data_IF_509625562936
#
_entry.id   IF_509625562936
#
_cell.length_a   1.000
_cell.length_b   1.000
_cell.length_c   1.000
_cell.angle_alpha   90.00
_cell.angle_beta   90.00
_cell.angle_gamma   90.00
#
_symmetry.space_group_name_H-M   'P 1'
#
loop_
_entity.id
_entity.type
_entity.pdbx_description
1 polymer ?
#
# COMPACT_ATOMS: atom_id res chain seq x y z
N UNK A 1 32.14 -42.87 7.12
CA UNK A 1 32.60 -41.74 7.70
C UNK A 1 31.85 -40.78 7.48
N UNK A 2 32.13 -40.50 5.87
CA UNK A 2 32.07 -38.93 4.92
C UNK A 2 30.65 -37.94 5.21
N UNK A 3 29.40 -39.16 5.39
CA UNK A 3 28.26 -38.72 5.65
C UNK A 3 27.89 -37.88 6.64
N UNK A 4 28.40 -37.84 8.02
CA UNK A 4 28.30 -36.89 9.19
C UNK A 4 29.33 -35.93 9.07
N UNK A 5 30.24 -35.70 8.33
CA UNK A 5 30.61 -34.25 8.11
C UNK A 5 29.90 -33.40 7.71
N UNK A 6 29.54 -33.73 6.45
CA UNK A 6 29.33 -32.97 5.02
C UNK A 6 27.90 -32.26 6.24
N UNK A 7 27.23 -33.56 6.91
CA UNK A 7 25.79 -32.62 8.08
C UNK A 7 26.06 -31.67 8.62
N UNK A 8 27.04 -31.87 9.26
CA UNK A 8 27.51 -30.61 10.55
C UNK A 8 27.89 -29.47 9.72
N UNK A 9 28.85 -29.59 8.69
CA UNK A 9 29.61 -28.42 7.58
C UNK A 9 28.11 -27.68 7.67
N UNK A 10 27.03 -28.41 6.93
CA UNK A 10 25.73 -27.49 6.59
C UNK A 10 24.73 -27.16 7.84
N UNK A 11 25.16 -27.66 8.68
CA UNK A 11 24.67 -27.03 9.58
C UNK A 11 25.04 -25.96 10.34
N UNK A 12 26.39 -25.91 10.77
CA UNK A 12 27.28 -24.83 11.17
C UNK A 12 27.64 -23.69 9.99
N UNK A 13 27.45 -24.06 9.05
CA UNK A 13 27.27 -22.65 7.75
C UNK A 13 26.11 -22.32 7.04
N UNK A 14 24.84 -22.71 7.60
CA UNK A 14 23.73 -22.72 6.84
C UNK A 14 24.00 -23.03 5.56
N UNK A 15 24.12 -23.71 4.80
CA UNK A 15 24.32 -23.36 3.35
C UNK A 15 23.83 -25.00 2.54
N UNK A 16 23.59 -25.06 1.78
CA UNK A 16 23.15 -26.18 0.65
C UNK A 16 24.17 -27.23 0.61
N UNK A 17 23.72 -28.45 0.83
CA UNK A 17 24.60 -29.82 0.46
C UNK A 17 25.12 -29.81 -0.95
N UNK A 18 24.48 -29.02 -2.29
CA UNK A 18 25.26 -28.71 -3.48
C UNK A 18 26.25 -27.52 -3.27
N UNK A 19 26.00 -26.88 -2.60
CA UNK A 19 27.22 -25.62 -2.37
C UNK A 19 28.03 -26.34 -1.99
N UNK A 20 27.86 -27.50 -1.03
CA UNK A 20 29.07 -27.54 -0.23
C UNK A 20 29.39 -29.02 -1.40
N UNK A 21 29.08 -29.73 -2.01
CA UNK A 21 29.46 -30.85 -2.93
C UNK A 21 30.20 -29.78 -4.48
N UNK A 22 29.77 -28.93 -4.65
CA UNK A 22 30.80 -27.75 -5.54
C UNK A 22 32.21 -27.55 -4.83
N UNK A 23 32.40 -27.03 -3.96
CA UNK A 23 33.46 -26.71 -3.61
C UNK A 23 34.22 -28.22 -2.86
N UNK A 24 33.67 -29.29 -2.55
CA UNK A 24 34.48 -30.30 -2.59
C UNK A 24 35.03 -31.07 -3.87
N UNK A 25 34.10 -31.18 -5.07
CA UNK A 25 34.57 -31.62 -6.31
C UNK A 25 35.53 -29.89 -7.07
N UNK A 26 35.58 -29.05 -6.93
CA UNK A 26 36.70 -27.91 -6.92
C UNK A 26 37.88 -28.42 -6.27
N UNK A 27 37.55 -28.19 -5.21
CA UNK A 27 39.14 -28.75 -4.45
C UNK A 27 39.63 -29.72 -4.65
N UNK A 28 38.94 -31.17 -5.19
CA UNK A 28 39.92 -32.24 -5.39
C UNK A 28 39.92 -32.15 -6.66
N UNK A 29 39.47 -31.61 -7.76
CA UNK A 29 39.66 -31.47 -9.12
C UNK A 29 41.17 -30.78 -8.80
N UNK A 30 41.49 -29.34 -8.27
CA UNK A 30 42.72 -29.49 -8.55
C UNK A 30 43.80 -29.55 -7.05
N UNK A 31 43.63 -30.48 -6.32
CA UNK A 31 44.61 -31.06 -5.66
C UNK A 31 44.80 -30.25 -4.77
N UNK A 32 44.01 -29.53 -4.00
CA UNK A 32 44.37 -28.50 -3.46
C UNK A 32 44.61 -29.18 -1.40
N UNK A 33 45.69 -28.84 -0.94
CA UNK A 33 45.99 -29.52 0.40
C UNK A 33 45.17 -27.94 1.25
N UNK A 34 44.57 -28.34 2.65
CA UNK A 34 44.40 -27.03 3.94
C UNK A 34 45.67 -26.35 4.04
N UNK A 35 47.08 -26.69 3.75
CA UNK A 35 48.31 -26.04 3.59
C UNK A 35 48.05 -25.02 2.54
N UNK A 36 47.86 -25.14 1.55
CA UNK A 36 47.51 -24.65 0.72
C UNK A 36 46.48 -23.67 0.49
N UNK A 37 45.56 -23.51 0.66
CA UNK A 37 43.94 -22.64 1.43
C UNK A 37 44.64 -21.71 2.39
N UNK A 38 45.10 -22.32 3.60
CA UNK A 38 45.85 -21.52 4.38
C UNK A 38 46.92 -20.49 3.89
N UNK A 39 47.24 -20.41 3.29
CA UNK A 39 48.75 -19.91 2.70
C UNK A 39 47.79 -18.59 1.86
N UNK A 40 46.49 -18.76 1.39
CA UNK A 40 46.15 -17.36 -0.04
C UNK A 40 45.22 -16.93 0.89
N UNK A 41 45.03 -15.43 0.59
CA UNK A 41 43.91 -14.83 0.79
C UNK A 41 42.33 -15.53 0.21
N UNK A 42 41.38 -15.11 1.10
CA UNK A 42 39.85 -15.32 1.04
C UNK A 42 39.59 -15.19 -0.71
N UNK A 43 40.26 -14.09 -1.04
CA UNK A 43 39.99 -13.65 -2.62
C UNK A 43 40.33 -14.41 -3.45
N UNK A 44 42.39 -14.67 -3.49
CA UNK A 44 42.84 -15.65 -4.24
C UNK A 44 42.09 -16.99 -4.27
N UNK A 45 42.04 -17.70 -3.02
CA UNK A 45 41.16 -18.92 -3.07
C UNK A 45 40.37 -19.54 -3.64
N UNK A 46 39.41 -18.10 -3.46
CA UNK A 46 37.86 -18.01 -4.30
C UNK A 46 38.54 -18.49 -5.33
N UNK A 47 39.23 -16.86 -6.37
CA UNK A 47 39.32 -17.07 -7.56
C UNK A 47 39.92 -18.62 -8.29
N UNK A 48 40.91 -19.11 -7.52
CA UNK A 48 41.46 -20.51 -7.80
C UNK A 48 40.38 -21.45 -8.25
N UNK A 49 39.32 -21.67 -6.94
CA UNK A 49 38.73 -22.48 -7.13
C UNK A 49 37.45 -22.76 -7.83
N UNK A 50 36.99 -20.76 -8.10
CA UNK A 50 35.90 -20.65 -9.34
C UNK A 50 36.78 -19.50 -10.02
N UNK A 51 37.56 -19.85 -10.91
CA UNK A 51 38.26 -18.72 -11.92
C UNK A 51 36.74 -17.91 -12.54
N UNK A 52 36.89 -16.64 -12.51
CA UNK A 52 35.72 -15.84 -13.23
C UNK A 52 36.29 -16.14 -14.45
N UNK A 53 35.44 -16.91 -14.97
CA UNK A 53 35.07 -16.58 -16.74
C UNK A 53 35.70 -15.28 -17.45
N UNK A 54 36.73 -15.26 -17.87
CA UNK A 54 36.70 -14.10 -18.63
C UNK A 54 35.81 -13.87 -20.08
N UNK A 55 35.51 -12.35 -19.41
CA UNK A 55 34.19 -12.18 -20.25
C UNK A 55 34.20 -11.90 -21.81
N UNK A 56 34.79 -12.79 -22.49
CA UNK A 56 34.58 -12.86 -24.10
C UNK A 56 33.47 -13.22 -24.34
N UNK A 57 32.70 -14.01 -23.51
CA UNK A 57 30.88 -14.04 -23.79
C UNK A 57 30.62 -12.67 -23.49
N UNK A 58 30.65 -11.53 -23.27
CA UNK A 58 30.40 -10.01 -22.85
C UNK A 58 30.08 -9.73 -24.76
N UNK A 59 31.42 -9.84 -25.36
CA UNK A 59 30.92 -9.20 -26.27
C UNK A 59 30.63 -10.14 -28.05
N UNK A 60 30.30 -11.21 -27.58
CA UNK A 60 28.80 -11.90 -28.15
C UNK A 60 27.71 -11.94 -27.75
N UNK A 61 27.26 -11.72 -27.04
CA UNK A 61 26.10 -11.28 -26.53
C UNK A 61 25.99 -9.89 -25.55
N UNK A 62 25.40 -8.83 -25.95
CA UNK A 62 25.29 -7.43 -25.73
C UNK A 62 24.43 -7.37 -24.06
N UNK A 63 24.80 -6.73 -23.49
CA UNK A 63 23.78 -6.72 -21.98
C UNK A 63 22.84 -5.55 -22.94
N UNK A 64 21.34 -5.68 -21.99
CA UNK A 64 20.86 -4.76 -22.48
C UNK A 64 20.77 -3.33 -21.59
N UNK A 65 20.40 -2.08 -22.39
CA UNK A 65 20.47 -1.15 -21.89
C UNK A 65 19.48 -0.97 -20.64
N UNK A 66 19.13 -1.45 -19.60
CA UNK A 66 18.25 -1.76 -18.27
C UNK A 66 18.02 -0.10 -17.88
N UNK A 67 18.41 1.29 -18.08
CA UNK A 67 18.29 2.59 -18.15
C UNK A 67 17.19 3.29 -18.98
N UNK A 68 17.51 2.93 -20.13
CA UNK A 68 16.64 2.98 -21.00
C UNK A 68 15.09 2.62 -21.53
N UNK A 69 15.66 0.92 -20.92
CA UNK A 69 13.89 -0.44 -20.58
C UNK A 69 13.34 0.70 -19.74
N UNK A 70 13.92 1.09 -18.35
CA UNK A 70 13.16 1.54 -17.50
C UNK A 70 12.19 2.49 -18.10
N UNK A 71 12.83 3.64 -18.63
CA UNK A 71 12.29 4.84 -19.12
C UNK A 71 10.71 4.33 -19.64
N UNK A 72 11.27 3.47 -21.00
CA UNK A 72 10.36 3.03 -21.93
C UNK A 72 9.34 2.39 -21.46
N UNK A 73 9.26 1.27 -20.53
CA UNK A 73 8.25 0.88 -19.47
C UNK A 73 6.99 1.51 -19.08
N UNK A 74 7.47 3.26 -18.73
CA UNK A 74 6.76 4.46 -18.04
C UNK A 74 5.93 4.94 -19.58
N UNK A 75 6.07 4.31 -21.07
CA UNK A 75 4.87 4.71 -22.13
C UNK A 75 3.91 3.92 -21.84
N UNK A 76 2.67 4.43 -21.75
CA UNK A 76 1.67 3.48 -22.62
C UNK A 76 1.24 2.57 -23.61
N UNK A 77 1.43 1.28 -23.14
CA UNK A 77 1.52 0.26 -24.55
C UNK A 77 2.92 -0.63 -24.14
N UNK A 78 3.83 0.02 -23.98
CA UNK A 78 4.75 -0.70 -23.92
C UNK A 78 5.30 -1.72 -22.67
N UNK A 79 5.47 -3.05 -23.21
CA UNK A 79 5.99 -4.19 -22.38
C UNK A 79 7.47 -4.53 -22.41
N UNK A 80 7.72 -5.63 -21.65
CA UNK A 80 8.83 -6.16 -21.51
C UNK A 80 9.57 -7.09 -22.82
N UNK A 81 7.92 -7.38 -23.74
CA UNK A 81 8.50 -8.17 -24.84
C UNK A 81 8.77 -7.64 -26.20
N UNK A 82 7.95 -6.22 -26.24
CA UNK A 82 8.41 -5.61 -27.45
C UNK A 82 9.55 -5.17 -26.88
N UNK A 83 10.50 -4.52 -25.52
CA UNK A 83 11.94 -4.52 -26.03
C UNK A 83 12.55 -5.54 -25.59
N UNK A 84 12.19 -6.47 -25.46
CA UNK A 84 12.79 -8.04 -25.99
C UNK A 84 13.47 -8.09 -27.44
N UNK A 85 11.81 -7.86 -28.68
CA UNK A 85 12.27 -8.16 -29.61
C UNK A 85 12.57 -7.15 -30.44
N UNK A 86 12.88 -5.52 -30.14
CA UNK A 86 13.74 -4.61 -30.19
C UNK A 86 14.99 -4.27 -29.90
N UNK A 87 15.44 -5.01 -28.78
CA UNK A 87 16.57 -5.62 -28.52
C UNK A 87 17.33 -6.77 -29.48
N UNK A 88 16.30 -7.48 -30.13
CA UNK A 88 17.05 -8.52 -30.32
C UNK A 88 16.97 -8.50 -31.77
N UNK A 89 16.17 -7.17 -32.45
CA UNK A 89 16.29 -7.03 -33.53
C UNK A 89 18.06 -6.03 -33.69
N UNK A 90 18.37 -4.98 -33.02
CA UNK A 90 19.42 -4.30 -33.18
C UNK A 90 20.43 -5.79 -32.94
N UNK A 91 20.27 -5.91 -31.84
CA UNK A 91 21.74 -7.15 -31.68
C UNK A 91 22.31 -7.96 -32.87
N UNK A 92 21.15 -8.31 -33.67
CA UNK A 92 21.06 -9.45 -35.01
C UNK A 92 21.52 -8.66 -36.04
N UNK A 93 21.09 -7.26 -36.08
CA UNK A 93 21.76 -6.44 -37.23
C UNK A 93 23.30 -6.21 -36.80
N UNK A 94 23.86 -6.15 -35.50
CA UNK A 94 24.93 -5.71 -35.27
C UNK A 94 25.59 -6.98 -35.55
N UNK A 95 25.42 -7.94 -36.08
CA UNK A 95 26.07 -9.58 -36.26
C UNK A 95 26.03 -10.04 -34.86
N UNK A 96 25.38 -9.68 -34.09
CA UNK A 96 25.79 -10.74 -32.52
C UNK A 96 24.56 -11.72 -32.09
N UNK A 97 24.56 -11.86 -31.24
CA UNK A 97 23.62 -13.33 -30.46
C UNK A 97 23.05 -12.31 -29.51
N UNK A 98 21.54 -12.45 -29.87
CA UNK A 98 21.13 -11.71 -28.70
C UNK A 98 20.60 -12.42 -27.48
N UNK A 99 20.15 -12.03 -26.18
CA UNK A 99 20.34 -12.85 -24.96
C UNK A 99 18.59 -13.34 -25.46
N UNK A 100 18.22 -14.59 -24.75
CA UNK A 100 16.95 -14.70 -24.48
C UNK A 100 16.52 -14.36 -23.60
N UNK A 101 14.63 -14.05 -23.67
CA UNK A 101 13.85 -13.35 -22.81
C UNK A 101 13.90 -13.37 -21.61
N UNK A 102 13.95 -14.96 -20.78
CA UNK A 102 14.57 -14.64 -20.06
C UNK A 102 15.48 -14.53 -19.32
N UNK A 103 16.27 -14.53 -19.64
CA UNK A 103 17.84 -13.53 -19.41
C UNK A 103 17.72 -12.43 -19.32
N UNK A 104 16.99 -11.39 -20.36
CA UNK A 104 17.12 -10.04 -21.04
C UNK A 104 16.42 -9.72 -19.83
N UNK A 105 15.02 -10.00 -19.51
CA UNK A 105 14.67 -9.96 -18.03
C UNK A 105 15.09 -10.35 -16.66
N UNK A 106 16.11 -11.18 -16.29
CA UNK A 106 16.80 -11.21 -15.18
C UNK A 106 18.06 -9.67 -14.93
N UNK A 107 18.62 -9.62 -16.23
CA UNK A 107 19.08 -8.61 -15.91
C UNK A 107 18.49 -7.40 -15.78
N UNK A 108 17.05 -6.84 -17.05
CA UNK A 108 16.43 -6.06 -16.11
C UNK A 108 16.16 -5.79 -14.62
N UNK A 109 15.50 -7.58 -14.03
CA UNK A 109 15.01 -6.92 -12.86
C UNK A 109 16.48 -7.02 -11.75
N UNK A 110 17.36 -7.38 -11.79
CA UNK A 110 18.46 -7.19 -10.77
C UNK A 110 19.08 -5.71 -11.34
N UNK A 111 19.01 -4.99 -12.03
CA UNK A 111 19.03 -3.89 -12.37
C UNK A 111 17.89 -3.05 -11.37
N UNK A 112 16.91 -3.28 -11.55
CA UNK A 112 15.52 -2.87 -10.93
C UNK A 112 15.85 -3.04 -9.03
N UNK A 113 16.24 -4.09 -8.50
CA UNK A 113 16.40 -4.22 -7.59
C UNK A 113 18.01 -4.08 -6.89
N UNK A 114 18.97 -3.49 -7.97
CA UNK A 114 20.24 -2.60 -7.90
C UNK A 114 19.91 -1.14 -7.38
N UNK A 115 18.89 -0.75 -8.64
CA UNK A 115 18.22 0.70 -8.43
C UNK A 115 16.71 0.82 -7.61
N UNK A 116 16.74 0.04 -7.09
CA UNK A 116 15.87 -0.18 -5.96
C UNK A 116 16.47 0.24 -4.77
N UNK A 117 17.28 1.66 -4.82
CA UNK A 117 17.45 2.11 -3.49
C UNK A 117 15.77 2.76 -3.45
N UNK A 118 14.74 1.74 -2.70
CA UNK A 118 13.43 2.00 -2.12
C UNK A 118 14.01 2.86 -1.06
N UNK A 119 13.66 4.44 -1.64
CA UNK A 119 13.27 5.05 -0.18
C UNK A 119 12.93 4.54 0.82
N UNK A 120 13.26 3.78 1.77
CA UNK A 120 12.50 3.66 3.14
C UNK A 120 12.38 5.32 3.29
N UNK A 121 11.10 5.37 3.45
CA UNK A 121 10.09 6.89 3.98
C UNK A 121 10.21 6.43 5.11
N UNK A 122 11.09 7.01 6.12
CA UNK A 122 11.25 6.96 7.43
C UNK A 122 9.93 7.64 7.57
N UNK A 123 8.84 6.63 7.92
CA UNK A 123 7.41 7.35 8.60
C UNK A 123 8.16 7.82 9.87
N UNK A 124 7.42 9.06 10.33
CA UNK A 124 7.54 9.61 11.53
C UNK A 124 6.59 8.94 12.73
N UNK A 125 6.25 9.22 13.74
CA UNK A 125 5.77 8.60 14.45
C UNK A 125 4.16 9.70 14.60
N UNK A 126 3.05 8.52 14.24
CA UNK A 126 2.03 9.23 14.70
C UNK A 126 1.55 10.77 13.72
N UNK A 127 2.47 10.89 12.93
CA UNK A 127 2.48 12.21 11.44
C UNK A 127 1.22 12.24 11.01
N UNK A 128 0.90 11.08 10.13
CA UNK A 128 -0.29 11.26 9.18
C UNK A 128 -0.93 10.10 9.12
N UNK A 129 -2.65 9.60 8.66
CA UNK A 129 -3.41 8.66 7.92
C UNK A 129 -3.22 8.61 6.68
N UNK A 130 -2.97 8.06 5.86
CA UNK A 130 -3.14 7.35 4.75
C UNK A 130 -4.55 6.76 5.22
N UNK A 131 -5.64 7.46 3.87
CA UNK A 131 -6.94 6.85 3.69
C UNK A 131 -7.30 6.62 1.97
N UNK A 132 -7.86 5.12 2.36
CA UNK A 132 -8.29 5.03 0.07
C UNK A 132 -9.75 4.32 0.23
N UNK A 133 -10.36 4.11 -0.67
CA UNK A 133 -11.39 2.91 -1.12
C UNK A 133 -10.82 1.82 -1.66
N UNK A 134 -11.00 0.94 -1.38
CA UNK A 134 -10.20 -0.65 -1.91
C UNK A 134 -11.83 -0.85 -2.95
N UNK A 135 -10.70 -1.00 -4.27
CA UNK A 135 -11.45 -1.12 -5.59
C UNK A 135 -12.31 -2.70 -5.29
N UNK A 136 -11.90 -3.31 -4.44
CA UNK A 136 -13.29 -4.53 -4.16
C UNK A 136 -14.17 -4.31 -3.31
N UNK A 137 -15.56 -5.16 -4.03
CA UNK A 137 -16.60 -4.33 -3.16
C UNK A 137 -17.06 -6.01 -2.55
N UNK A 138 -18.01 -6.15 -1.47
CA UNK A 138 -18.42 -6.96 -1.00
C UNK A 138 -19.71 -6.90 -1.42
N UNK A 139 -20.53 -8.37 -2.03
CA UNK A 139 -22.14 -8.35 -2.05
C UNK A 139 -22.87 -8.75 -0.64
N UNK A 140 -23.46 -7.89 -0.56
CA UNK A 140 -25.03 -7.69 0.51
C UNK A 140 -25.91 -8.19 -0.12
N UNK A 141 -26.90 -9.47 0.63
CA UNK A 141 -27.99 -10.13 -0.57
C UNK A 141 -29.19 -9.56 0.36
N UNK A 142 -30.03 -8.90 0.26
CA UNK A 142 -31.40 -8.53 1.13
C UNK A 142 -32.02 -9.48 1.20
N UNK A 143 -32.43 -10.18 2.78
CA UNK A 143 -32.93 -11.34 3.43
C UNK A 143 -34.46 -11.87 2.56
N UNK A 144 -34.92 -10.58 2.36
CA UNK A 144 -36.30 -10.39 2.00
C UNK A 144 -36.70 -10.55 0.20
N UNK A 145 -36.32 -9.54 -0.19
CA UNK A 145 -36.06 -8.92 -1.77
C UNK A 145 -35.37 -10.05 -2.63
N UNK A 146 -34.08 -10.68 -1.94
CA UNK A 146 -32.83 -11.61 -3.05
C UNK A 146 -32.46 -10.39 -3.29
N UNK A 147 -32.63 -9.14 -3.60
CA UNK A 147 -31.54 -8.40 -4.31
C UNK A 147 -30.17 -8.11 -3.74
N UNK A 148 -28.92 -8.07 -4.59
CA UNK A 148 -27.63 -8.17 -4.37
C UNK A 148 -27.24 -6.78 -4.24
N UNK A 149 -26.59 -5.70 -3.26
CA UNK A 149 -26.21 -4.68 -3.34
C UNK A 149 -24.48 -4.81 -3.03
N UNK A 150 -23.81 -3.64 -2.93
CA UNK A 150 -22.40 -3.53 -2.97
C UNK A 150 -22.17 -2.56 -2.15
N UNK A 151 -21.53 -3.35 -1.03
CA UNK A 151 -20.81 -2.84 -0.05
C UNK A 151 -19.35 -2.58 -0.35
N UNK A 152 -19.19 -1.25 -0.15
CA UNK A 152 -17.64 -0.66 -0.21
C UNK A 152 -16.90 -0.20 1.16
N UNK A 153 -15.00 -0.71 0.70
CA UNK A 153 -15.05 -1.09 1.59
C UNK A 153 -13.47 0.46 1.61
N UNK A 154 -13.71 0.69 3.35
CA UNK A 154 -12.78 1.77 3.29
C UNK A 154 -11.78 1.19 4.23
N UNK A 155 -10.57 1.95 3.67
CA UNK A 155 -9.25 1.34 4.83
C UNK A 155 -8.58 2.79 4.78
N UNK A 156 -7.79 2.59 6.27
CA UNK A 156 -7.10 3.43 6.44
C UNK A 156 -5.84 3.19 7.64
N UNK A 157 -4.71 3.49 7.11
CA UNK A 157 -3.18 3.22 7.51
C UNK A 157 -2.59 4.10 8.83
N UNK A 158 -2.21 3.53 9.49
CA UNK A 158 -1.08 4.83 10.36
C UNK A 158 0.43 3.78 8.98
N UNK A 159 0.62 4.53 8.71
CA UNK A 159 2.09 4.20 7.73
C UNK A 159 3.71 3.70 9.14
N UNK A 160 3.82 4.19 9.86
CA UNK A 160 4.75 3.66 11.13
C UNK A 160 4.59 2.38 11.50
N UNK A 161 3.49 2.09 12.12
CA UNK A 161 2.73 0.58 12.80
C UNK A 161 2.33 -0.11 11.65
N UNK A 162 2.11 0.45 10.60
CA UNK A 162 1.27 0.00 9.69
C UNK A 162 -0.46 -0.52 10.19
N UNK A 163 -0.56 -0.19 11.30
CA UNK A 163 -1.81 -0.17 12.06
C UNK A 163 -3.05 0.23 10.98
N UNK A 164 -4.10 -0.85 11.17
CA UNK A 164 -5.01 -0.60 9.91
C UNK A 164 -6.07 -0.75 10.35
N UNK A 165 -7.09 0.17 9.62
CA UNK A 165 -8.32 0.27 10.17
C UNK A 165 -8.98 -0.37 8.85
N UNK A 166 -10.25 -1.06 8.82
CA UNK A 166 -10.96 -1.03 7.85
C UNK A 166 -12.24 -1.21 8.31
N UNK A 167 -13.76 -0.73 7.55
CA UNK A 167 -15.15 -0.53 7.55
C UNK A 167 -15.70 -0.68 6.26
N UNK A 168 -16.86 -1.44 6.24
CA UNK A 168 -17.24 -1.67 4.72
C UNK A 168 -18.62 -0.64 4.62
N UNK A 169 -18.96 0.07 4.01
CA UNK A 169 -20.03 1.54 4.05
C UNK A 169 -20.77 1.01 2.75
N UNK A 170 -22.07 1.76 2.90
CA UNK A 170 -23.36 1.27 1.62
C UNK A 170 -23.07 1.71 0.79
N UNK A 171 -22.12 2.94 0.46
CA UNK A 171 -21.76 4.00 -0.71
C UNK A 171 -20.89 4.59 -0.46
N UNK A 172 -20.24 5.27 -1.39
CA UNK A 172 -19.19 5.95 -1.60
C UNK A 172 -19.29 7.65 -1.41
N UNK A 173 -20.96 7.97 -0.82
CA UNK A 173 -21.41 9.57 -1.00
C UNK A 173 -20.87 9.90 0.05
N UNK A 174 -20.40 11.70 0.09
CA UNK A 174 -19.79 11.97 1.61
C UNK A 174 -20.10 12.11 2.60
N UNK A 175 -21.44 11.75 3.60
CA UNK A 175 -22.10 11.18 4.70
C UNK A 175 -21.19 9.94 5.07
N UNK A 176 -20.76 8.83 4.06
CA UNK A 176 -20.44 7.61 4.53
C UNK A 176 -18.55 7.63 4.60
N UNK A 177 -18.46 8.52 3.81
CA UNK A 177 -17.32 9.11 3.65
C UNK A 177 -16.62 9.34 4.93
N UNK A 178 -17.57 10.63 5.41
CA UNK A 178 -17.30 11.31 6.73
C UNK A 178 -17.20 10.57 7.67
N UNK A 179 -18.51 9.57 7.66
CA UNK A 179 -18.68 8.90 9.01
C UNK A 179 -17.42 7.56 9.19
N UNK A 180 -17.10 7.51 7.99
CA UNK A 180 -15.81 6.48 7.94
C UNK A 180 -14.92 6.96 8.52
N UNK A 181 -14.16 8.12 8.17
CA UNK A 181 -12.90 9.32 8.83
C UNK A 181 -13.61 9.05 10.66
N UNK A 182 -14.96 9.60 10.72
CA UNK A 182 -15.25 9.36 12.42
C UNK A 182 -14.94 8.24 12.80
N UNK A 183 -15.74 6.93 12.76
CA UNK A 183 -15.22 6.00 12.90
C UNK A 183 -13.60 5.15 13.53
N UNK A 184 -13.20 5.83 12.09
CA UNK A 184 -11.90 5.29 12.24
C UNK A 184 -10.74 6.17 13.21
N UNK A 185 -11.30 7.26 13.40
CA UNK A 185 -10.88 8.36 14.73
C UNK A 185 -10.74 7.72 15.73
N UNK A 186 -11.94 7.01 16.10
CA UNK A 186 -12.93 6.31 17.24
C UNK A 186 -11.86 5.34 17.56
N UNK A 187 -11.40 4.44 16.42
CA UNK A 187 -10.66 3.05 16.27
C UNK A 187 -9.65 3.54 16.93
N UNK A 188 -8.54 4.60 16.51
CA UNK A 188 -7.44 4.36 16.61
C UNK A 188 -7.26 5.30 18.03
N UNK A 189 -8.69 5.58 18.53
CA UNK A 189 -8.67 6.39 19.65
C UNK A 189 -7.68 7.99 20.01
N UNK A 190 -7.63 8.78 18.62
CA UNK A 190 -7.04 9.72 18.85
C UNK A 190 -6.88 10.19 17.03
N UNK A 191 -6.22 11.34 16.67
CA UNK A 191 -6.06 11.88 15.48
C UNK A 191 -4.12 11.75 14.87
N UNK A 192 -4.05 12.20 13.66
CA UNK A 192 -2.63 13.07 13.44
C UNK A 192 -2.69 14.50 12.90
N UNK A 193 -1.30 14.85 12.98
CA UNK A 193 -0.87 16.32 12.01
C UNK A 193 -1.85 16.12 10.73
N UNK A 194 -1.94 15.15 9.75
CA UNK A 194 -1.86 15.23 8.83
C UNK A 194 -2.71 13.87 8.33
N UNK A 195 -3.69 14.01 7.62
CA UNK A 195 -4.78 13.06 6.84
C UNK A 195 -4.60 13.33 5.28
N UNK A 196 -4.07 12.12 4.76
CA UNK A 196 -3.75 11.69 2.98
C UNK A 196 -4.93 10.81 2.44
N UNK A 197 -6.08 11.65 2.34
CA UNK A 197 -7.00 10.94 1.74
C UNK A 197 -6.39 10.88 -0.25
N UNK A 198 -6.74 9.86 -1.01
CA UNK A 198 -7.47 10.07 -2.39
C UNK A 198 -7.74 10.97 -2.74
N UNK A 199 -8.10 11.53 -4.16
CA UNK A 199 -7.97 12.30 -5.20
C UNK A 199 -9.66 11.89 -5.37
N UNK A 200 -10.63 11.41 -4.24
CA UNK A 200 -11.75 11.37 -4.34
C UNK A 200 -12.51 12.30 -4.42
N UNK A 201 -13.60 12.45 -5.55
CA UNK A 201 -14.81 13.95 -6.03
C UNK A 201 -15.33 14.02 -4.98
N UNK A 202 -15.47 12.97 -3.90
CA UNK A 202 -16.26 13.32 -2.63
C UNK A 202 -15.51 13.95 -1.71
N UNK A 203 -13.99 14.25 -2.02
CA UNK A 203 -13.72 14.80 -0.96
C UNK A 203 -13.05 15.81 -1.03
N UNK A 204 -12.98 15.96 -2.80
CA UNK A 204 -11.96 17.03 -3.52
C UNK A 204 -13.11 17.89 -4.67
N UNK A 205 -13.15 18.89 -4.68
CA UNK A 205 -13.91 19.45 -5.54
C UNK A 205 -13.22 19.87 -6.85
N UNK A 206 -11.78 20.52 -6.61
CA UNK A 206 -10.56 20.95 -7.80
C UNK A 206 -9.43 20.74 -7.04
N UNK A 207 -8.71 20.17 -8.35
CA UNK A 207 -6.73 20.06 -7.87
C UNK A 207 -6.35 20.89 -9.11
N UNK A 208 -6.54 21.93 -9.08
CA UNK A 208 -5.65 22.96 -10.21
C UNK A 208 -4.01 22.46 -10.03
N UNK A 209 -3.48 22.54 -11.55
CA UNK A 209 -1.92 21.94 -11.40
C UNK A 209 -1.55 23.08 -10.80
N UNK A 210 -1.75 24.34 -10.38
CA UNK A 210 -0.55 25.29 -9.93
C UNK A 210 -1.19 26.10 -8.85
N UNK A 211 -2.69 25.79 -8.29
CA UNK A 211 -3.26 26.14 -7.46
C UNK A 211 -3.55 25.77 -6.03
N UNK A 212 -3.96 25.62 -5.06
CA UNK A 212 -4.44 25.09 -3.55
C UNK A 212 -6.08 23.95 -4.01
N UNK A 213 -5.60 23.25 -3.74
CA UNK A 213 -6.45 22.14 -3.16
C UNK A 213 -7.84 22.76 -2.79
N UNK A 214 -9.19 22.88 -3.67
CA UNK A 214 -10.31 22.73 -3.02
C UNK A 214 -11.05 21.62 -2.73
N UNK A 215 -11.46 21.53 -0.80
CA UNK A 215 -11.79 20.23 -0.44
C UNK A 215 -13.54 20.41 -0.39
N UNK A 216 -14.00 19.93 -0.23
CA UNK A 216 -15.10 20.20 0.34
C UNK A 216 -15.83 20.31 1.81
N UNK A 217 -16.65 21.58 1.26
CA UNK A 217 -16.64 22.17 2.48
C UNK A 217 -17.00 21.23 4.17
N UNK A 218 -17.70 20.33 4.02
CA UNK A 218 -18.35 19.71 4.80
C UNK A 218 -16.82 18.64 5.51
N UNK A 219 -16.38 18.11 4.33
CA UNK A 219 -15.00 17.27 4.55
C UNK A 219 -13.63 18.27 5.18
N UNK A 220 -13.31 19.65 4.54
CA UNK A 220 -13.15 20.40 5.66
C UNK A 220 -13.59 20.99 6.94
N UNK A 221 -14.42 21.20 7.44
CA UNK A 221 -14.90 21.62 8.29
C UNK A 221 -14.97 19.77 9.63
N UNK A 222 -15.04 18.63 9.02
CA UNK A 222 -15.15 17.82 9.68
C UNK A 222 -12.97 18.16 10.06
N UNK A 223 -12.35 18.03 9.00
CA UNK A 223 -10.65 18.13 9.49
C UNK A 223 -10.32 19.47 10.46
N UNK A 224 -11.39 20.62 10.21
CA UNK A 224 -10.86 21.83 11.34
C UNK A 224 -11.27 21.21 12.86
N UNK A 225 -12.21 20.13 12.94
CA UNK A 225 -13.14 20.16 13.88
C UNK A 225 -11.94 19.16 14.58
N UNK A 226 -11.53 18.19 14.10
CA UNK A 226 -10.69 17.05 14.39
C UNK A 226 -8.98 17.91 14.96
N UNK A 227 -8.79 18.97 14.48
CA UNK A 227 -6.78 19.54 13.98
C UNK A 227 -6.38 18.51 13.15
N UNK A 228 -6.96 18.36 11.62
CA UNK A 228 -6.46 17.39 11.21
C UNK A 228 -6.24 18.44 9.78
N UNK A 229 -4.96 18.58 8.90
CA UNK A 229 -5.16 18.77 7.91
C UNK A 229 -5.33 18.32 6.89
N UNK A 230 -5.99 18.17 5.69
CA UNK A 230 -6.63 17.01 5.14
C UNK A 230 -5.42 17.66 3.59
N UNK A 231 -5.09 16.58 3.33
CA UNK A 231 -3.47 17.00 2.25
C UNK A 231 -3.73 15.58 1.23
N UNK A 232 -4.64 16.13 0.15
CA UNK A 232 -4.88 14.83 -0.51
C UNK A 232 -3.50 14.81 -1.78
N UNK A 233 -3.52 13.64 -2.07
CA UNK A 233 -2.27 12.78 -3.15
C UNK A 233 -2.31 13.57 -4.61
N UNK A 234 -1.20 14.34 -5.05
CA UNK A 234 -1.63 14.75 -6.43
C UNK A 234 -1.64 13.77 -7.52
N UNK A 235 -2.37 14.24 -8.15
CA UNK A 235 -3.15 13.35 -9.26
C UNK A 235 -2.21 12.46 -10.22
N UNK A 236 -1.76 11.31 -10.33
CA UNK A 236 -1.24 10.46 -11.20
C UNK A 236 0.40 10.51 -10.17
N UNK A 237 0.40 10.75 -8.70
CA UNK A 237 1.75 10.33 -8.21
C UNK A 237 1.80 8.91 -7.80
N UNK A 238 2.00 8.57 -7.97
CA UNK A 238 2.16 6.89 -7.53
C UNK A 238 2.83 6.41 -6.56
N UNK A 239 3.73 7.63 -6.08
CA UNK A 239 5.05 7.52 -5.09
C UNK A 239 3.85 8.43 -3.35
N UNK A 240 2.84 9.04 -3.80
CA UNK A 240 2.38 9.77 -2.74
C UNK A 240 1.79 8.58 -1.92
N UNK A 241 1.73 7.64 -1.83
CA UNK A 241 0.99 6.60 -0.83
C UNK A 241 1.08 5.48 -0.54
N UNK A 242 2.46 5.37 -0.85
CA UNK A 242 3.04 3.61 -1.04
C UNK A 242 2.28 2.70 0.05
N UNK A 243 2.27 3.55 1.55
CA UNK A 243 1.62 2.88 2.42
C UNK A 243 0.09 2.54 2.20
N UNK A 244 -0.70 2.66 2.25
CA UNK A 244 -1.96 2.86 1.97
C UNK A 244 -2.31 1.49 0.79
N UNK A 245 -2.01 1.76 -0.24
CA UNK A 245 -1.60 1.10 -1.96
C UNK A 245 -1.58 -0.78 -1.17
N UNK A 246 -0.31 -0.52 -0.60
CA UNK A 246 0.15 -1.81 -0.49
C UNK A 246 -0.81 -2.33 0.84
N UNK A 247 -1.27 -1.56 1.43
CA UNK A 247 -2.14 -2.47 2.80
C UNK A 247 -3.11 -2.44 2.40
N UNK A 248 -3.65 -1.84 1.52
CA UNK A 248 -5.21 -2.35 0.83
C UNK A 248 -5.15 -3.50 0.03
N UNK A 249 -3.86 -3.91 -0.70
CA UNK A 249 -3.89 -5.25 -1.27
C UNK A 249 -3.53 -6.58 -0.04
N UNK A 250 -3.00 -6.23 0.85
CA UNK A 250 -2.79 -6.90 1.87
C UNK A 250 -4.47 -7.03 2.88
N UNK A 251 -4.60 -6.06 3.15
CA UNK A 251 -5.85 -5.77 3.41
C UNK A 251 -7.45 -7.30 2.03
N UNK A 252 -7.26 -6.70 1.54
CA UNK A 252 -7.99 -7.90 0.35
C UNK A 252 -7.82 -9.23 0.32
N UNK A 253 -6.51 -9.35 0.37
CA UNK A 253 -6.17 -11.09 0.46
C UNK A 253 -6.16 -11.24 1.79
N UNK A 254 -5.80 -10.72 3.22
CA UNK A 254 -5.98 -11.28 3.95
C UNK A 254 -7.68 -11.42 4.68
N UNK A 255 -8.28 -10.25 4.27
CA UNK A 255 -9.63 -10.41 5.33
C UNK A 255 -10.46 -10.65 4.22
N UNK A 256 -11.11 -10.00 3.04
CA UNK A 256 -11.90 -10.24 1.70
C UNK A 256 -11.90 -11.67 0.90
N UNK A 257 -10.57 -11.99 0.75
CA UNK A 257 -10.64 -13.22 0.21
C UNK A 257 -10.85 -14.22 1.38
N UNK A 258 -10.69 -14.16 2.50
CA UNK A 258 -10.73 -15.23 3.78
C UNK A 258 -12.42 -15.38 3.86
N UNK A 259 -13.22 -14.09 3.47
CA UNK A 259 -14.72 -13.79 3.89
C UNK A 259 -15.43 -14.07 2.47
N UNK A 260 -14.50 -14.87 1.46
CA UNK A 260 -15.39 -15.11 0.12
C UNK A 260 -16.10 -16.17 0.56
N UNK A 261 -16.39 -17.10 0.82
CA UNK A 261 -17.52 -17.86 0.83
C UNK A 261 -18.82 -17.65 1.56
N UNK A 262 -18.55 -16.48 2.86
CA UNK A 262 -19.83 -16.21 3.63
C UNK A 262 -20.72 -15.30 2.83
N UNK A 263 -21.99 -15.55 2.82
CA UNK A 263 -23.13 -14.70 2.22
C UNK A 263 -23.61 -13.81 3.61
N UNK A 264 -23.46 -12.52 3.36
CA UNK A 264 -23.75 -11.43 4.04
C UNK A 264 -25.27 -10.71 3.92
N UNK A 265 -26.01 -10.92 4.64
CA UNK A 265 -27.32 -9.91 4.93
C UNK A 265 -27.71 -8.67 5.35
N UNK A 266 -26.71 -7.80 5.76
CA UNK A 266 -26.47 -6.48 6.47
C UNK A 266 -25.05 -6.32 6.13
N UNK A 267 -25.00 -4.29 6.22
CA UNK A 267 -23.31 -3.85 6.05
C UNK A 267 -23.03 -4.26 7.62
N UNK A 268 -23.52 -4.14 8.82
CA UNK A 268 -23.29 -4.48 9.87
C UNK A 268 -23.17 -6.17 10.07
N UNK A 269 -23.52 -6.82 10.16
CA UNK A 269 -22.90 -8.33 10.39
C UNK A 269 -21.69 -7.82 9.40
N UNK A 270 -21.59 -8.19 8.16
CA UNK A 270 -20.15 -7.70 7.39
C UNK A 270 -19.39 -7.09 8.29
N UNK A 271 -19.57 -6.28 8.56
CA UNK A 271 -18.59 -5.35 9.47
C UNK A 271 -18.05 -5.97 11.07
N UNK A 272 -18.90 -7.20 11.60
CA UNK A 272 -18.53 -7.45 12.66
C UNK A 272 -17.35 -8.57 12.19
N UNK A 273 -17.55 -9.37 11.15
CA UNK A 273 -16.69 -10.02 10.65
C UNK A 273 -15.19 -9.80 10.14
N UNK A 274 -15.71 -8.35 9.27
CA UNK A 274 -14.73 -8.12 9.05
C UNK A 274 -13.70 -7.30 10.39
N UNK A 275 -14.24 -6.80 11.25
CA UNK A 275 -13.62 -6.59 12.45
C UNK A 275 -12.53 -7.81 12.99
N UNK A 276 -13.35 -9.02 13.33
CA UNK A 276 -12.71 -10.02 13.80
C UNK A 276 -11.38 -10.21 12.81
N UNK A 277 -11.59 -10.19 11.37
CA UNK A 277 -10.31 -10.36 10.53
C UNK A 277 -9.22 -9.36 10.71
N UNK A 278 -9.67 -8.52 10.94
CA UNK A 278 -9.01 -7.01 10.89
C UNK A 278 -8.15 -7.21 12.73
N UNK A 279 -8.33 -7.61 13.32
CA UNK A 279 -8.11 -7.88 14.88
C UNK A 279 -6.89 -9.10 15.00
N UNK A 280 -6.90 -9.87 14.11
CA UNK A 280 -6.49 -10.68 13.76
C UNK A 280 -5.20 -10.23 12.76
N UNK A 281 -5.41 -9.68 11.68
CA UNK A 281 -4.63 -8.71 10.83
C UNK A 281 -3.77 -8.61 11.34
N UNK A 282 -4.00 -7.46 12.68
CA UNK A 282 -3.13 -6.24 13.15
C UNK A 282 -2.22 -7.13 14.53
N UNK A 283 -2.82 -8.51 14.77
CA UNK A 283 -2.22 -8.71 15.80
C UNK A 283 -1.11 -9.79 15.27
N UNK A 284 -0.98 -10.37 14.10
CA UNK A 284 -0.25 -10.82 13.03
C UNK A 284 1.22 -10.46 13.23
N UNK A 285 2.46 -10.83 13.33
CA UNK A 285 3.72 -11.06 13.52
C UNK A 285 4.04 -10.62 12.00
N UNK A 286 4.97 -9.75 11.98
CA UNK A 286 5.68 -8.99 10.80
C UNK A 286 6.56 -10.09 10.59
N UNK A 287 6.54 -10.36 9.23
CA UNK A 287 8.64 -11.18 8.64
C UNK A 287 9.33 -10.84 8.38
N UNK A 288 9.62 -9.52 8.59
CA UNK A 288 11.33 -8.48 8.61
C UNK A 288 10.96 -7.79 9.57
N UNK A 289 10.51 -7.47 10.84
CA UNK A 289 10.31 -6.67 12.01
C UNK A 289 10.24 -7.13 12.95
N UNK A 290 10.40 -7.05 14.01
CA UNK A 290 9.77 -7.29 15.70
C UNK A 290 8.53 -7.04 15.94
N UNK A 291 8.08 -8.03 16.32
CA UNK A 291 6.34 -7.38 16.73
C UNK A 291 5.26 -7.76 15.58
N UNK A 292 4.07 -6.80 16.05
CA UNK A 292 3.12 -6.99 15.29
C UNK A 292 2.08 -5.28 15.23
N UNK A 293 1.40 -5.05 14.53
CA UNK A 293 1.22 -3.88 14.13
C UNK A 293 0.53 -3.04 15.09
N UNK A 294 -0.50 -4.14 15.58
CA UNK A 294 -0.73 -3.34 17.01
C UNK A 294 0.24 -3.13 18.18
N UNK A 295 1.02 -3.92 18.41
CA UNK A 295 1.84 -4.02 19.27
C UNK A 295 2.62 -2.68 19.22
N UNK A 296 3.21 -2.31 18.32
CA UNK A 296 4.08 -1.38 17.67
C UNK A 296 3.32 0.04 17.90
N UNK A 297 1.94 -0.13 17.49
CA UNK A 297 1.13 1.09 17.76
C UNK A 297 1.01 1.20 19.06
N UNK A 298 0.57 0.41 19.51
CA UNK A 298 0.25 0.37 21.30
C UNK A 298 1.14 1.02 22.02
N UNK A 299 2.39 0.79 21.65
CA UNK A 299 3.96 0.48 22.32
C UNK A 299 4.40 2.32 22.07
N UNK A 300 4.62 2.31 20.84
CA UNK A 300 5.41 3.50 20.22
C UNK A 300 4.16 4.65 19.60
N UNK A 301 3.62 4.42 19.25
CA UNK A 301 2.36 5.80 18.34
C UNK A 301 1.65 5.99 18.98
N UNK A 302 0.35 5.11 19.75
CA UNK A 302 -0.45 5.66 20.41
C UNK A 302 -0.60 6.86 20.99
N UNK A 303 0.79 7.27 22.40
CA UNK A 303 1.02 8.01 22.90
C UNK A 303 1.57 9.53 22.36
N UNK A 304 1.61 9.43 20.58
CA UNK A 304 1.65 10.65 20.06
C UNK A 304 0.38 10.86 19.40
N UNK A 305 -0.93 10.22 19.26
CA UNK A 305 -1.94 10.45 18.66
C UNK A 305 -2.32 11.77 19.29
N UNK A 306 -3.06 12.94 18.87
CA UNK A 306 -3.67 13.98 19.31
C UNK A 306 -4.81 13.66 20.38
N UNK A 307 -5.36 13.71 21.13
CA UNK A 307 -6.74 13.35 21.69
C UNK A 307 -8.38 14.12 21.05
N UNK A 308 -9.09 13.11 21.10
CA UNK A 308 -10.15 13.27 20.30
C UNK A 308 -11.02 14.52 21.30
N UNK A 309 -11.94 15.54 20.56
CA UNK A 309 -12.99 15.90 21.30
C UNK A 309 -13.69 14.79 21.87
N UNK A 310 -14.48 15.30 22.72
CA UNK A 310 -15.69 14.85 24.16
C UNK A 310 -16.73 14.59 23.10
N UNK A 311 -16.91 14.95 22.31
CA UNK A 311 -18.15 14.66 20.93
C UNK A 311 -17.78 14.20 19.68
N UNK A 312 -18.37 13.72 18.96
CA UNK A 312 -17.87 13.47 17.73
C UNK A 312 -18.03 13.95 16.84
N UNK A 313 -17.96 14.37 15.39
CA UNK A 313 -18.80 15.13 14.65
C UNK A 313 -19.76 14.87 14.03
N UNK A 314 -20.72 15.45 13.73
CA UNK A 314 -21.93 15.37 13.16
C UNK A 314 -21.75 15.87 11.97
N UNK A 315 -21.83 14.70 11.14
CA UNK A 315 -22.35 15.77 9.55
C UNK A 315 -23.62 16.08 9.29
N UNK A 316 -23.78 17.38 8.60
CA UNK A 316 -25.02 18.47 9.25
C UNK A 316 -24.61 19.14 7.43
N UNK A 317 -25.69 18.98 6.56
CA UNK A 317 -26.14 19.24 5.73
C UNK A 317 -26.74 20.47 5.46
N UNK A 318 -25.83 21.75 5.13
CA UNK A 318 -26.25 23.11 5.17
C UNK A 318 -27.27 23.32 3.62
N UNK A 319 -28.42 23.66 4.00
CA UNK A 319 -29.13 24.74 2.92
C UNK A 319 -29.75 26.28 3.24
N UNK A 320 -29.42 26.90 2.04
CA UNK A 320 -30.00 28.14 2.35
C UNK A 320 -31.15 28.46 2.15
N UNK A 321 -32.60 28.60 3.13
CA UNK A 321 -34.10 28.77 3.07
C UNK A 321 -34.12 30.22 3.18
N UNK A 322 -35.36 30.75 2.80
CA UNK A 322 -35.74 31.98 2.97
C UNK A 322 -37.15 32.07 3.78
N UNK A 323 -36.97 32.75 5.48
CA UNK A 323 -38.13 32.71 6.01
C UNK A 323 -39.48 33.18 5.59
N UNK A 324 -40.22 32.28 5.20
CA UNK A 324 -41.65 32.99 4.56
C UNK A 324 -42.50 33.54 5.70
N UNK A 325 -43.71 34.11 4.98
CA UNK A 325 -44.20 34.97 5.83
C UNK A 325 -45.17 34.43 7.26
N UNK A 326 -45.33 32.95 7.10
CA UNK A 326 -45.83 32.56 8.25
C UNK A 326 -44.66 31.62 9.21
N UNK A 327 -43.48 32.32 9.28
CA UNK A 327 -42.45 32.41 10.21
C UNK A 327 -42.12 30.63 9.92
N UNK A 328 -42.18 30.21 8.82
CA UNK A 328 -41.74 28.69 8.66
C UNK A 328 -40.90 28.60 7.32
N UNK A 329 -39.71 28.04 7.48
CA UNK A 329 -38.47 27.35 6.51
C UNK A 329 -39.01 25.96 5.88
N UNK A 330 -38.65 25.72 4.43
CA UNK A 330 -39.15 24.34 4.23
C UNK A 330 -38.05 23.80 3.96
N UNK A 331 -38.12 22.53 4.31
CA UNK A 331 -36.58 21.71 4.35
C UNK A 331 -37.22 19.82 4.28
N UNK A 332 -36.37 19.41 3.24
CA UNK A 332 -37.04 17.89 3.33
C UNK A 332 -38.58 17.44 3.11
N UNK A 333 -39.83 18.36 2.70
CA UNK A 333 -40.78 18.65 2.52
C UNK A 333 -40.90 18.63 3.99
N UNK A 334 -40.62 18.70 4.71
CA UNK A 334 -41.03 19.21 6.26
C UNK A 334 -41.13 21.07 6.45
N UNK A 335 -41.82 21.72 7.64
CA UNK A 335 -41.82 22.86 7.40
C UNK A 335 -41.42 22.96 9.03
N UNK A 336 -40.42 23.91 9.27
CA UNK A 336 -39.59 24.14 10.82
C UNK A 336 -40.26 25.63 10.95
N UNK A 337 -40.54 26.25 11.82
CA UNK A 337 -40.63 26.89 12.64
C UNK A 337 -39.67 27.81 12.82
N UNK A 338 -39.85 29.21 12.46
CA UNK A 338 -38.31 29.82 12.96
C UNK A 338 -38.76 31.65 13.78
N UNK A 339 -38.12 32.67 14.46
CA UNK A 339 -38.56 33.22 15.09
C UNK A 339 -38.70 34.55 13.78
N UNK A 340 -39.88 35.09 14.30
CA UNK A 340 -40.52 36.34 13.42
C UNK A 340 -39.99 37.12 12.84
N UNK A 341 -38.60 37.68 13.62
CA UNK A 341 -37.22 38.89 13.32
C UNK A 341 -37.27 37.91 12.00
N UNK A 342 -36.66 36.43 11.71
CA UNK A 342 -36.23 36.28 10.06
C UNK A 342 -36.71 36.30 8.91
N UNK A 343 -38.12 36.85 9.27
CA UNK A 343 -38.94 36.54 8.37
C UNK A 343 -38.54 37.80 6.85
N UNK A 344 -38.20 36.84 5.33
CA UNK A 344 -37.89 37.32 4.21
C UNK A 344 -36.25 37.66 4.27
N UNK A 345 -35.55 36.95 5.69
CA UNK A 345 -33.79 36.68 5.75
C UNK A 345 -33.65 35.21 5.17
N UNK A 346 -32.49 35.03 4.21
CA UNK A 346 -31.75 33.89 4.47
C UNK A 346 -31.20 33.26 5.65
N UNK A 347 -31.81 32.04 5.91
CA UNK A 347 -30.96 31.32 7.31
C UNK A 347 -30.50 30.21 6.34
N UNK A 348 -29.75 29.91 7.30
CA UNK A 348 -28.42 28.46 6.99
C UNK A 348 -29.41 27.34 7.85
N UNK A 349 -30.35 26.17 7.27
CA UNK A 349 -30.81 25.21 8.08
C UNK A 349 -30.02 23.67 7.75
#
# INVERSE_FOLDING_TARGET
GLVGSEMCIRHRLKTSRNTIRKFENATESLRLTWNDASSMTSEEFANKLFPKSNDDNDNLQPKPDCEMMYLELQRPGVNKMILWQEYSEEVRAAGKIPLQYSQFCNYFNQYIERNKATMHFDHKVAERIEVDWAGTTVPIVDELTCEVSKGYLFVATLPYSQYTYVELMSDMKQENWINAHINMFEYFGGTTPLLIPDNLKTGVIKHPKNDDVILNKSYQEMGDYYDVAIVPTFVRSPKGKPSVEGTVGKVTSSIIARLRKEEFHSIKEANIKIRKCLDEFNAKSFQKRDGSRKEIFENEEKIFLRPLPKESYEFAVWKKATVQYNYHVAFDKMYYSVPYEYIKQKVDI
#
